data_IF_249308546688
#
_entry.id   IF_249308546688
#
_cell.length_a   1.000
_cell.length_b   1.000
_cell.length_c   1.000
_cell.angle_alpha   90.00
_cell.angle_beta   90.00
_cell.angle_gamma   90.00
#
_symmetry.space_group_name_H-M   'P 1'
#
loop_
_entity.id
_entity.type
_entity.pdbx_description
1 polymer ?
#
# COMPACT_ATOMS: atom_id res chain seq x y z
N UNK A 1 27.55 -17.63 -2.58
CA UNK A 1 26.95 -16.23 -3.09
C UNK A 1 26.54 -15.65 -1.89
N UNK A 2 27.56 -14.00 -1.07
CA UNK A 2 27.14 -13.25 -0.54
C UNK A 2 25.84 -12.81 -0.18
N UNK A 3 25.35 -12.55 0.97
CA UNK A 3 24.44 -12.22 1.26
C UNK A 3 24.55 -11.12 2.41
N UNK A 4 24.47 -9.68 2.44
CA UNK A 4 24.89 -8.93 3.80
C UNK A 4 23.61 -8.25 3.72
N UNK A 5 22.83 -8.04 5.23
CA UNK A 5 22.04 -7.41 5.47
C UNK A 5 21.71 -7.30 7.02
N UNK A 6 20.94 -5.69 7.55
CA UNK A 6 20.69 -5.49 8.60
C UNK A 6 19.57 -5.75 9.35
N UNK A 7 19.34 -6.76 9.56
CA UNK A 7 18.04 -7.33 10.31
C UNK A 7 17.02 -6.71 10.58
N UNK A 8 17.47 -5.81 12.20
CA UNK A 8 17.01 -4.72 13.04
C UNK A 8 15.81 -5.16 13.90
N UNK A 9 15.31 -6.63 13.81
CA UNK A 9 14.45 -7.59 14.34
C UNK A 9 13.53 -7.45 13.40
N UNK A 10 13.35 -7.36 12.24
CA UNK A 10 12.25 -6.90 11.47
C UNK A 10 12.18 -7.71 10.34
N UNK A 11 13.24 -8.97 10.09
CA UNK A 11 13.53 -9.52 8.94
C UNK A 11 13.90 -10.83 9.56
N UNK A 12 13.84 -12.04 9.02
CA UNK A 12 14.24 -13.58 9.14
C UNK A 12 15.05 -13.33 7.85
N UNK A 13 16.59 -14.67 8.20
CA UNK A 13 17.30 -14.78 7.57
C UNK A 13 16.82 -15.16 5.90
N UNK A 14 17.70 -14.04 4.98
CA UNK A 14 16.90 -14.14 3.88
C UNK A 14 17.01 -15.98 2.96
N UNK A 15 16.33 -16.69 2.55
CA UNK A 15 16.48 -17.59 1.71
C UNK A 15 16.81 -18.16 0.33
N UNK A 16 17.72 -18.69 -0.02
CA UNK A 16 17.71 -19.21 -1.48
C UNK A 16 17.90 -20.43 -1.93
N UNK A 17 17.45 -20.25 -2.98
CA UNK A 17 17.54 -21.86 -3.78
C UNK A 17 18.53 -22.40 -4.58
N UNK A 18 19.58 -22.07 -4.34
CA UNK A 18 20.67 -22.37 -4.86
C UNK A 18 21.79 -22.64 -3.63
N UNK A 19 22.71 -23.67 -4.61
CA UNK A 19 23.79 -23.83 -3.40
C UNK A 19 25.40 -22.30 -3.03
N UNK A 20 25.47 -22.47 -2.36
CA UNK A 20 26.73 -21.03 -2.45
C UNK A 20 28.30 -21.24 -2.99
N UNK A 21 28.18 -22.35 -3.76
CA UNK A 21 28.97 -22.22 -4.99
C UNK A 21 28.59 -23.42 -5.88
N UNK A 22 28.91 -23.49 -7.20
CA UNK A 22 28.56 -24.52 -7.98
C UNK A 22 28.58 -24.25 -9.12
N UNK A 23 28.57 -24.82 -10.51
CA UNK A 23 28.09 -24.52 -11.89
C UNK A 23 27.19 -23.40 -12.26
N UNK A 24 27.59 -22.46 -12.88
CA UNK A 24 26.35 -21.90 -13.90
C UNK A 24 25.66 -22.43 -14.56
N UNK A 25 24.61 -23.02 -14.95
CA UNK A 25 23.71 -23.30 -15.48
C UNK A 25 23.88 -22.93 -17.05
N UNK A 26 24.16 -23.62 -17.84
CA UNK A 26 24.08 -23.56 -19.47
C UNK A 26 22.84 -23.43 -20.09
N UNK A 27 21.76 -24.09 -19.63
CA UNK A 27 20.47 -23.53 -20.00
C UNK A 27 19.79 -22.52 -19.43
N UNK A 28 18.84 -21.70 -19.90
CA UNK A 28 18.11 -21.04 -19.01
C UNK A 28 17.27 -21.14 -17.43
N UNK A 29 17.62 -20.74 -16.60
CA UNK A 29 17.10 -20.83 -14.97
C UNK A 29 17.26 -19.57 -14.49
N UNK A 30 16.15 -20.19 -13.48
CA UNK A 30 15.73 -18.71 -12.48
C UNK A 30 16.24 -19.66 -11.27
N UNK A 31 16.85 -18.74 -10.11
CA UNK A 31 16.76 -18.77 -8.59
C UNK A 31 16.13 -17.48 -7.77
N UNK A 32 15.30 -18.07 -6.47
CA UNK A 32 14.72 -17.32 -6.28
C UNK A 32 15.32 -16.45 -4.94
N UNK A 33 15.81 -15.21 -4.23
CA UNK A 33 15.92 -15.20 -2.81
C UNK A 33 14.74 -14.55 -2.41
N UNK A 34 14.39 -14.92 -1.02
CA UNK A 34 13.35 -14.72 -0.01
C UNK A 34 13.79 -13.52 0.83
N UNK A 35 13.12 -12.74 1.06
CA UNK A 35 13.64 -11.60 2.27
C UNK A 35 12.74 -11.42 3.49
N UNK A 36 12.33 -12.57 4.53
CA UNK A 36 11.08 -12.66 4.87
C UNK A 36 10.97 -11.90 5.92
N UNK A 37 9.81 -11.23 6.23
CA UNK A 37 9.76 -10.26 7.27
C UNK A 37 9.40 -11.05 8.89
N UNK A 38 9.33 -10.56 9.27
CA UNK A 38 9.12 -11.20 10.78
C UNK A 38 7.59 -10.38 11.03
N UNK A 39 7.27 -9.61 10.50
CA UNK A 39 5.80 -8.98 11.21
C UNK A 39 5.39 -8.23 12.47
N UNK A 40 7.02 -8.29 13.24
CA UNK A 40 6.91 -7.17 14.67
C UNK A 40 7.55 -6.52 14.19
N UNK A 41 8.22 -6.11 13.57
CA UNK A 41 8.68 -4.28 13.55
C UNK A 41 9.05 -3.78 11.95
N UNK A 42 8.45 -2.59 12.01
CA UNK A 42 7.91 -1.77 10.24
C UNK A 42 9.90 -1.24 10.20
N UNK A 43 10.38 -1.92 9.37
CA UNK A 43 11.43 -1.36 9.15
C UNK A 43 11.80 -1.59 7.44
N UNK A 44 12.90 -0.17 6.69
CA UNK A 44 13.08 -0.65 5.40
C UNK A 44 14.84 -1.11 5.47
N UNK A 45 15.40 -2.04 5.03
CA UNK A 45 16.46 -2.98 5.54
C UNK A 45 16.95 -3.35 3.52
N UNK A 46 18.06 -2.39 3.71
CA UNK A 46 19.09 -2.63 2.97
C UNK A 46 19.58 -4.11 2.22
N UNK A 47 19.34 -4.65 1.74
CA UNK A 47 20.09 -6.04 1.21
C UNK A 47 21.31 -6.23 0.19
N UNK A 48 22.04 -6.02 0.37
CA UNK A 48 23.51 -6.49 -0.91
C UNK A 48 23.87 -7.68 -1.04
N UNK A 49 23.36 -8.42 -1.80
CA UNK A 49 23.32 -9.47 -3.01
C UNK A 49 25.17 -10.06 -3.95
N UNK A 50 25.76 -10.63 -3.66
CA UNK A 50 26.58 -11.00 -4.30
C UNK A 50 27.17 -12.02 -4.58
N UNK A 51 27.10 -12.40 -6.28
CA UNK A 51 27.66 -13.42 -6.83
C UNK A 51 28.96 -13.04 -7.25
N UNK A 52 30.04 -13.99 -7.27
CA UNK A 52 31.53 -14.47 -7.92
C UNK A 52 31.34 -15.38 -8.77
N UNK A 53 31.36 -14.93 -10.34
CA UNK A 53 31.47 -15.75 -11.68
C UNK A 53 32.95 -16.18 -11.67
N UNK A 54 33.92 -17.09 -11.86
CA UNK A 54 34.78 -17.59 -11.92
C UNK A 54 34.80 -17.86 -13.56
N UNK A 55 35.48 -17.52 -14.81
CA UNK A 55 35.56 -18.15 -16.20
C UNK A 55 36.32 -19.25 -15.79
N UNK A 56 36.29 -20.59 -16.28
CA UNK A 56 37.15 -21.66 -16.27
C UNK A 56 38.63 -21.66 -17.41
N UNK A 57 38.25 -20.72 -18.37
CA UNK A 57 39.34 -19.99 -19.17
C UNK A 57 40.05 -19.31 -18.67
N UNK A 58 41.24 -18.90 -18.26
CA UNK A 58 42.17 -18.12 -18.65
C UNK A 58 42.42 -16.42 -18.89
N UNK A 59 41.80 -17.07 -20.54
CA UNK A 59 41.00 -15.99 -21.74
C UNK A 59 40.19 -14.98 -20.72
N UNK A 60 39.36 -15.26 -20.17
CA UNK A 60 38.06 -14.38 -19.46
C UNK A 60 38.46 -14.07 -18.21
N UNK A 61 37.94 -13.07 -17.92
CA UNK A 61 37.96 -12.46 -16.43
C UNK A 61 36.97 -12.77 -15.75
N UNK A 62 37.05 -13.21 -14.25
CA UNK A 62 36.10 -13.21 -13.22
C UNK A 62 34.96 -12.09 -13.47
N UNK A 63 34.02 -12.65 -12.75
CA UNK A 63 32.89 -11.37 -13.02
C UNK A 63 32.26 -10.83 -11.60
N UNK A 64 32.02 -9.99 -10.61
CA UNK A 64 31.42 -9.89 -9.94
C UNK A 64 29.74 -9.45 -10.32
N UNK A 65 28.90 -9.99 -9.82
CA UNK A 65 27.51 -9.19 -9.68
C UNK A 65 27.27 -8.50 -8.31
N UNK A 66 26.75 -7.30 -8.51
CA UNK A 66 26.66 -6.85 -7.03
C UNK A 66 24.87 -6.46 -7.29
N UNK A 67 24.04 -6.81 -6.79
CA UNK A 67 22.61 -6.37 -6.71
C UNK A 67 22.15 -5.56 -4.91
N UNK A 68 21.70 -4.58 -4.92
CA UNK A 68 21.30 -3.84 -4.05
C UNK A 68 19.91 -3.59 -4.31
N UNK A 69 19.17 -3.78 -2.95
CA UNK A 69 17.72 -4.09 -2.97
C UNK A 69 17.13 -3.82 -1.57
N UNK A 70 16.85 -2.56 -1.81
CA UNK A 70 15.80 -2.71 -0.31
C UNK A 70 14.72 -3.68 0.40
N UNK A 71 13.94 -3.64 1.34
CA UNK A 71 13.11 -4.66 1.71
C UNK A 71 12.67 -3.85 2.61
N UNK A 72 11.38 -3.37 2.61
CA UNK A 72 10.44 -2.77 3.30
C UNK A 72 9.25 -3.73 3.87
N UNK A 73 9.31 -3.84 5.44
CA UNK A 73 8.90 -5.16 6.27
C UNK A 73 7.96 -3.97 6.77
N UNK A 74 6.74 -4.73 7.13
CA UNK A 74 5.73 -3.63 7.79
C UNK A 74 5.30 -3.93 9.38
N UNK A 75 4.76 -3.80 10.21
CA UNK A 75 4.85 -4.13 11.74
C UNK A 75 2.56 -4.48 11.20
N UNK A 76 2.86 -6.29 11.86
CA UNK A 76 1.25 -6.39 11.51
C UNK A 76 1.17 -7.16 9.95
N UNK A 77 2.19 -7.17 9.23
CA UNK A 77 2.45 -8.05 7.77
C UNK A 77 3.33 -8.86 7.66
N UNK A 78 3.10 -10.18 8.62
CA UNK A 78 4.62 -11.54 8.19
C UNK A 78 4.29 -11.77 6.57
N UNK A 79 5.84 -12.17 6.38
CA UNK A 79 5.47 -12.85 5.04
C UNK A 79 6.10 -14.17 5.07
N UNK A 80 6.06 -14.61 6.44
CA UNK A 80 5.89 -15.68 7.03
C UNK A 80 4.65 -16.56 6.16
N UNK A 81 4.71 -17.17 5.17
CA UNK A 81 3.78 -17.95 4.61
C UNK A 81 3.01 -19.20 5.98
N UNK A 82 2.24 -18.80 6.67
CA UNK A 82 1.46 -20.12 7.70
C UNK A 82 -0.02 -19.69 7.24
N UNK A 83 -0.26 -19.10 6.27
CA UNK A 83 -2.22 -19.35 6.24
C UNK A 83 -2.32 -19.14 4.82
N UNK A 84 -3.17 -20.01 4.52
CA UNK A 84 -4.18 -20.58 3.19
C UNK A 84 -4.88 -18.98 2.67
N UNK A 85 -4.57 -17.80 3.02
CA UNK A 85 -5.10 -17.00 2.76
C UNK A 85 -4.84 -16.26 1.48
N UNK A 86 -5.60 -16.62 0.66
CA UNK A 86 -5.54 -15.98 -0.89
C UNK A 86 -4.97 -13.99 -0.63
N UNK A 87 -3.95 -14.13 -1.07
CA UNK A 87 -2.55 -13.01 -1.11
C UNK A 87 -4.04 -11.45 -1.48
N UNK A 88 -4.69 -11.20 -0.71
CA UNK A 88 -5.15 -10.38 -1.36
C UNK A 88 -3.55 -8.67 -0.68
N UNK A 89 -3.84 -8.22 -2.01
CA UNK A 89 -2.56 -6.79 -1.89
C UNK A 89 -3.18 -6.24 -0.93
N UNK A 90 -2.13 -5.91 -0.30
CA UNK A 90 -2.24 -4.54 0.53
C UNK A 90 -1.80 -3.36 -0.03
N UNK A 91 -2.78 -2.84 -0.54
CA UNK A 91 -3.22 -2.20 -1.52
C UNK A 91 -4.85 -0.66 -0.95
N UNK A 92 -5.54 -1.35 -0.74
CA UNK A 92 -6.96 -1.01 -0.54
C UNK A 92 -7.50 -1.12 0.71
N UNK A 93 -7.21 -2.04 1.71
CA UNK A 93 -8.04 -2.35 3.22
C UNK A 93 -7.90 -1.37 4.43
N UNK A 94 -7.68 -0.04 4.40
CA UNK A 94 -7.85 0.67 5.53
C UNK A 94 -8.61 2.21 5.29
N UNK A 95 -9.64 2.30 4.26
CA UNK A 95 -10.64 2.95 3.88
C UNK A 95 -11.47 2.22 4.45
N UNK A 96 -12.03 2.07 5.70
CA UNK A 96 -13.48 1.51 5.85
C UNK A 96 -14.06 2.49 5.51
N UNK A 97 -14.89 1.03 4.26
CA UNK A 97 -15.56 1.51 3.22
C UNK A 97 -17.06 1.76 3.84
N UNK A 98 -17.73 1.59 5.00
CA UNK A 98 -18.48 2.14 5.77
C UNK A 98 -18.82 3.32 5.80
N UNK A 99 -17.48 3.96 6.30
CA UNK A 99 -17.72 5.63 6.94
C UNK A 99 -17.88 6.07 5.22
N UNK A 100 -16.81 6.25 4.21
CA UNK A 100 -17.38 7.52 3.28
C UNK A 100 -18.17 7.34 2.93
N UNK A 101 -18.77 6.42 2.57
CA UNK A 101 -20.78 6.77 1.67
C UNK A 101 -21.47 7.03 2.95
N UNK A 102 -21.53 7.25 3.97
CA UNK A 102 -22.23 8.51 5.26
C UNK A 102 -22.16 10.01 4.93
N UNK A 103 -20.46 10.22 4.84
CA UNK A 103 -20.39 11.31 4.67
C UNK A 103 -20.45 12.08 3.32
N UNK A 104 -20.19 11.85 2.10
CA UNK A 104 -20.43 12.36 1.28
C UNK A 104 -22.32 12.10 1.12
N UNK A 105 -23.11 11.74 1.40
CA UNK A 105 -24.62 11.20 1.29
C UNK A 105 -25.09 12.33 2.43
N UNK A 106 -24.88 13.01 3.39
CA UNK A 106 -25.20 13.88 4.44
C UNK A 106 -25.68 15.26 4.39
N UNK A 107 -24.58 15.33 3.32
CA UNK A 107 -24.20 17.03 2.88
C UNK A 107 -25.45 17.27 1.91
N UNK A 108 -25.81 16.63 1.38
CA UNK A 108 -26.55 17.10 -0.20
C UNK A 108 -27.54 17.29 0.67
N UNK A 109 -28.58 16.25 1.50
CA UNK A 109 -29.45 16.52 1.91
C UNK A 109 -29.63 17.85 2.82
N UNK A 110 -28.73 17.92 3.54
CA UNK A 110 -29.04 19.11 4.41
C UNK A 110 -28.89 20.47 3.76
N UNK A 111 -28.09 20.43 2.37
CA UNK A 111 -28.19 21.16 1.75
C UNK A 111 -29.45 22.10 1.21
N UNK A 112 -30.09 20.69 0.41
CA UNK A 112 -31.50 20.68 0.12
C UNK A 112 -32.61 21.01 1.19
N UNK A 113 -32.74 20.79 2.45
CA UNK A 113 -33.33 21.11 3.00
C UNK A 113 -33.37 22.35 3.81
N UNK A 114 -32.12 23.26 3.94
CA UNK A 114 -32.34 24.32 3.96
C UNK A 114 -32.42 25.21 3.17
N UNK A 115 -32.27 25.13 1.39
CA UNK A 115 -32.67 25.84 0.81
C UNK A 115 -34.48 25.83 0.36
N UNK A 116 -34.97 24.16 0.37
CA UNK A 116 -36.16 24.39 0.81
C UNK A 116 -36.87 25.20 1.80
N UNK A 117 -36.34 25.39 2.99
CA UNK A 117 -36.93 25.90 3.99
C UNK A 117 -37.18 27.31 3.98
N UNK A 118 -35.84 27.79 3.18
CA UNK A 118 -35.65 29.79 2.80
C UNK A 118 -36.19 29.65 1.91
N UNK A 119 -36.88 28.68 0.67
CA UNK A 119 -37.72 29.16 -0.39
C UNK A 119 -39.23 29.22 0.56
N UNK A 120 -39.55 28.43 1.04
CA UNK A 120 -41.09 28.56 1.94
C UNK A 120 -41.10 29.47 2.57
N UNK A 121 -40.50 29.97 3.18
CA UNK A 121 -39.86 31.38 4.27
C UNK A 121 -39.69 32.47 3.29
N UNK A 122 -39.21 32.47 2.16
CA UNK A 122 -39.27 33.73 1.91
C UNK A 122 -40.53 33.74 0.71
N UNK A 123 -41.07 32.82 0.34
CA UNK A 123 -42.54 33.36 -0.27
C UNK A 123 -43.89 33.71 1.00
N UNK A 124 -43.93 32.67 2.19
CA UNK A 124 -44.65 33.43 3.14
C UNK A 124 -44.16 34.40 3.75
N UNK A 125 -42.94 35.19 3.39
CA UNK A 125 -42.87 36.43 4.09
C UNK A 125 -43.31 37.16 3.13
N UNK A 126 -43.11 37.16 1.42
CA UNK A 126 -43.49 38.01 0.52
C UNK A 126 -45.11 38.14 0.44
N UNK A 127 -45.83 36.71 0.69
CA UNK A 127 -47.24 36.68 0.72
C UNK A 127 -47.91 37.45 1.91
N UNK A 128 -47.03 37.27 3.11
CA UNK A 128 -47.52 37.64 4.10
C UNK A 128 -47.59 39.59 3.86
N UNK A 129 -46.54 39.68 3.61
CA UNK A 129 -46.19 41.37 3.29
C UNK A 129 -47.15 41.83 2.17
N UNK A 130 -47.73 41.42 0.99
CA UNK A 130 -48.77 41.93 0.36
C UNK A 130 -49.72 41.90 0.75
N UNK A 131 -50.20 40.69 1.71
CA UNK A 131 -51.97 40.87 2.81
C UNK A 131 -51.92 42.16 3.81
N UNK A 132 -50.58 42.27 4.41
CA UNK A 132 -50.16 43.79 4.96
C UNK A 132 -50.11 44.97 4.35
N UNK A 133 -49.93 44.60 3.21
CA UNK A 133 -50.04 45.62 2.20
C UNK A 133 -51.51 46.41 1.56
N UNK A 134 -52.79 45.26 1.14
CA UNK A 134 -53.40 45.17 1.26
C UNK A 134 -54.36 45.79 1.90
N UNK A 135 -54.89 45.56 3.18
CA UNK A 135 -55.53 45.79 4.25
C UNK A 135 -55.32 47.13 4.59
N UNK A 136 -53.73 47.66 4.58
CA UNK A 136 -53.30 49.26 5.06
C UNK A 136 -54.17 50.35 3.79
N UNK A 137 -55.00 50.05 3.06
CA UNK A 137 -55.41 51.05 1.54
C UNK A 137 -56.86 50.96 1.13
N UNK A 138 -57.42 50.16 2.58
CA UNK A 138 -59.07 50.57 2.75
C UNK A 138 -59.25 51.54 3.92
#
# INVERSE_FOLDING_TARGET
MGIDYESRGAMLPPQVNISERGYVPTTLQTFRVRLPCTGSRSAEILVTMQLNISAPDRMHKDVRLTFKRNKICLKGLSTIVTHNDTARLAGDANRSTGGVLFAAGGCAAAALALLAGAAAAGTLYKRGNKARHHDSIQ
#
